data_IF_544245497447
#
_entry.id   IF_544245497447
#
_cell.length_a   1.000
_cell.length_b   1.000
_cell.length_c   1.000
_cell.angle_alpha   90.00
_cell.angle_beta   90.00
_cell.angle_gamma   90.00
#
_symmetry.space_group_name_H-M   'P 1'
#
loop_
_entity.id
_entity.type
_entity.pdbx_description
1 polymer ?
#
# COMPACT_ATOMS: atom_id res chain seq x y z
N UNK A 1 32.08 -19.10 2.49
CA UNK A 1 31.35 -19.14 3.32
C UNK A 1 30.44 -17.73 3.98
N UNK A 2 31.29 -16.41 3.71
CA UNK A 2 30.59 -15.56 4.21
C UNK A 2 29.37 -14.93 3.20
N UNK A 3 29.39 -15.31 1.95
CA UNK A 3 28.44 -14.88 0.75
C UNK A 3 27.41 -16.42 0.79
N UNK A 4 27.37 -17.76 1.01
CA UNK A 4 26.35 -18.13 1.28
C UNK A 4 25.56 -17.66 2.93
N UNK A 5 26.47 -17.83 3.83
CA UNK A 5 25.75 -16.87 5.06
C UNK A 5 24.44 -15.89 4.53
N UNK A 6 25.20 -14.91 4.12
CA UNK A 6 24.44 -13.40 3.45
C UNK A 6 23.36 -14.28 2.52
N UNK A 7 23.18 -14.61 1.80
CA UNK A 7 22.27 -15.15 1.09
C UNK A 7 21.33 -16.21 1.44
N UNK A 8 21.58 -16.72 2.59
CA UNK A 8 20.59 -17.47 3.38
C UNK A 8 19.33 -16.49 3.63
N UNK A 9 20.29 -15.87 4.77
CA UNK A 9 19.32 -14.74 5.38
C UNK A 9 18.89 -13.83 4.46
N UNK A 10 19.21 -13.40 3.44
CA UNK A 10 18.73 -12.43 2.52
C UNK A 10 17.18 -13.42 2.20
N UNK A 11 17.20 -14.70 1.73
CA UNK A 11 16.58 -15.39 1.57
C UNK A 11 15.15 -15.75 2.17
N UNK A 12 15.74 -15.96 3.40
CA UNK A 12 14.94 -15.89 4.74
C UNK A 12 13.72 -14.86 5.06
N UNK A 13 14.51 -13.72 5.03
CA UNK A 13 14.24 -12.60 4.97
C UNK A 13 13.40 -12.57 4.13
N UNK A 14 13.28 -12.37 3.09
CA UNK A 14 12.41 -12.95 1.69
C UNK A 14 10.82 -13.71 2.06
N UNK A 15 11.27 -14.46 2.19
CA UNK A 15 10.29 -15.77 2.37
C UNK A 15 9.37 -15.30 3.81
N UNK A 16 9.94 -14.93 5.02
CA UNK A 16 9.31 -14.23 5.87
C UNK A 16 8.38 -12.96 5.84
N UNK A 17 8.84 -12.19 5.04
CA UNK A 17 8.10 -10.68 4.52
C UNK A 17 7.30 -11.22 3.61
N UNK A 18 7.43 -12.42 2.65
CA UNK A 18 6.52 -12.75 1.74
C UNK A 18 5.03 -13.58 2.87
N UNK A 19 5.44 -14.08 3.21
CA UNK A 19 4.62 -14.81 4.01
C UNK A 19 3.69 -14.10 4.94
N UNK A 20 4.31 -13.02 5.72
CA UNK A 20 3.64 -12.23 6.97
C UNK A 20 3.12 -11.03 6.74
N UNK A 21 3.10 -10.40 5.10
CA UNK A 21 2.71 -8.94 4.46
C UNK A 21 1.30 -8.77 4.44
N UNK A 22 0.82 -8.38 5.75
CA UNK A 22 -0.32 -8.10 5.67
C UNK A 22 -1.52 -7.41 4.57
N UNK A 23 -0.73 -6.93 3.54
CA UNK A 23 -1.12 -6.44 2.73
C UNK A 23 -1.05 -7.33 1.73
N UNK A 24 -0.78 -8.22 1.58
CA UNK A 24 -0.41 -8.65 0.06
C UNK A 24 -1.45 -10.68 0.57
N UNK A 25 -2.14 -10.01 1.40
CA UNK A 25 -3.45 -11.03 1.90
C UNK A 25 -4.03 -11.65 0.73
N UNK A 26 -4.80 -12.89 0.58
CA UNK A 26 -5.28 -13.73 -0.24
C UNK A 26 -7.16 -12.91 -0.10
N UNK A 27 -7.28 -11.90 -1.09
CA UNK A 27 -8.39 -10.85 -0.75
C UNK A 27 -8.41 -10.39 -2.24
N UNK A 28 -10.32 -9.98 -2.20
CA UNK A 28 -10.70 -9.46 -3.34
C UNK A 28 -9.94 -8.69 -4.22
N UNK A 29 -9.78 -8.72 -5.31
CA UNK A 29 -8.74 -7.47 -6.54
C UNK A 29 -8.87 -5.58 -5.58
N UNK A 30 -10.03 -5.84 -5.49
CA UNK A 30 -10.76 -3.88 -4.59
C UNK A 30 -10.25 -4.08 -3.74
N UNK A 31 -9.99 -4.85 -2.17
CA UNK A 31 -9.10 -5.03 -1.56
C UNK A 31 -7.76 -4.70 -1.55
N UNK A 32 -6.95 -5.40 -2.63
CA UNK A 32 -5.73 -5.58 -3.22
C UNK A 32 -5.53 -4.07 -3.00
N UNK A 33 -6.17 -3.48 -4.09
CA UNK A 33 -5.57 -2.34 -4.49
C UNK A 33 -5.92 -1.05 -3.43
N UNK A 34 -6.42 -1.36 -2.65
CA UNK A 34 -6.57 -0.75 -1.92
C UNK A 34 -5.34 -0.70 -0.39
N UNK A 35 -5.10 -1.87 -0.13
CA UNK A 35 -4.17 -2.67 0.43
C UNK A 35 -2.87 -2.02 0.18
N UNK A 36 -2.80 -2.06 -1.33
CA UNK A 36 -1.17 -2.04 -1.65
C UNK A 36 -1.19 -0.33 -1.70
N UNK A 37 -1.90 0.71 -2.13
CA UNK A 37 -2.41 1.99 -1.69
C UNK A 37 -1.60 2.40 -0.43
N UNK A 38 -2.37 2.10 0.12
CA UNK A 38 -2.47 1.99 1.87
C UNK A 38 -0.79 1.96 2.08
N UNK A 39 -0.16 0.80 2.23
CA UNK A 39 0.87 -0.28 2.42
C UNK A 39 1.71 1.14 1.46
N UNK A 40 1.81 1.40 0.20
CA UNK A 40 2.76 2.31 -0.64
C UNK A 40 2.82 3.17 0.21
N UNK A 41 1.75 3.96 0.96
CA UNK A 41 1.99 5.55 1.68
C UNK A 41 2.67 5.05 2.72
N UNK A 42 2.64 4.28 3.53
CA UNK A 42 3.07 4.12 5.08
C UNK A 42 4.54 3.47 4.58
N UNK A 43 4.89 2.94 3.67
CA UNK A 43 6.46 2.33 3.35
C UNK A 43 7.04 3.71 2.74
N UNK A 44 6.48 4.56 2.26
CA UNK A 44 7.32 5.92 1.95
C UNK A 44 8.34 6.19 3.36
N UNK A 45 9.89 6.15 3.24
CA UNK A 45 10.57 6.15 4.39
C UNK A 45 10.33 5.47 5.66
N UNK A 46 9.41 4.68 5.78
CA UNK A 46 9.46 3.66 6.77
C UNK A 46 9.60 2.20 6.33
N UNK A 47 10.06 1.47 7.67
CA UNK A 47 10.40 0.20 7.49
C UNK A 47 9.70 -0.71 7.59
N UNK A 48 9.50 -1.90 6.77
CA UNK A 48 8.38 -2.63 6.52
C UNK A 48 7.90 -3.27 8.32
N UNK A 49 8.49 -3.29 8.89
CA UNK A 49 8.73 -4.43 10.07
C UNK A 49 8.05 -2.99 11.06
N UNK A 50 7.83 -2.24 11.18
CA UNK A 50 7.25 -0.60 11.31
C UNK A 50 6.02 -0.37 10.89
N UNK A 51 5.96 -0.59 9.95
CA UNK A 51 4.78 -0.43 9.42
C UNK A 51 3.66 -1.67 9.52
N UNK A 52 3.71 -2.41 9.99
CA UNK A 52 3.04 -3.79 9.88
C UNK A 52 1.90 -3.30 11.05
N UNK A 53 2.47 -3.59 11.76
CA UNK A 53 1.20 -3.15 12.85
C UNK A 53 0.26 -2.00 13.04
N UNK A 54 0.75 -0.55 12.57
CA UNK A 54 0.26 0.49 11.74
C UNK A 54 -0.47 0.13 10.87
N UNK A 55 -0.73 -1.05 9.54
CA UNK A 55 -1.57 -1.42 8.51
C UNK A 55 -2.56 -2.00 9.54
N UNK A 56 -1.95 -3.08 10.14
CA UNK A 56 -3.19 -3.63 10.56
C UNK A 56 -4.27 -3.25 11.00
N UNK A 57 -4.08 -2.16 12.05
CA UNK A 57 -4.91 -1.09 12.72
C UNK A 57 -5.75 -0.10 11.90
N UNK A 58 -5.26 0.03 10.75
CA UNK A 58 -5.46 0.99 9.66
C UNK A 58 -6.37 0.50 8.97
N UNK A 59 -6.19 -0.54 8.71
CA UNK A 59 -7.66 -1.27 7.90
C UNK A 59 -8.25 -1.51 8.84
N UNK A 60 -8.72 -2.27 9.67
CA UNK A 60 -9.08 -2.58 10.70
C UNK A 60 -10.36 -1.70 10.95
N UNK A 61 -9.81 -0.21 11.11
CA UNK A 61 -10.68 0.70 11.19
C UNK A 61 -11.10 1.48 10.11
N UNK A 62 -10.09 1.66 9.10
CA UNK A 62 -10.77 1.86 8.17
C UNK A 62 -10.78 0.84 6.58
N UNK A 63 -11.90 0.16 6.29
CA UNK A 63 -11.69 -1.09 5.46
C UNK A 63 -11.49 -0.64 3.75
N UNK A 64 -12.17 0.95 3.63
CA UNK A 64 -12.21 0.62 2.31
C UNK A 64 -11.81 2.42 1.91
N UNK A 65 -11.54 3.02 0.34
CA UNK A 65 -11.56 3.82 -0.12
C UNK A 65 -12.27 4.98 0.34
N UNK A 66 -13.98 4.23 0.51
CA UNK A 66 -15.34 5.46 1.27
C UNK A 66 -15.08 5.98 2.26
N UNK A 67 -14.79 5.22 3.14
CA UNK A 67 -14.44 5.07 4.57
C UNK A 67 -13.51 6.09 4.78
N UNK A 68 -12.35 5.95 4.43
CA UNK A 68 -11.34 6.86 4.22
C UNK A 68 -11.22 8.18 3.85
N UNK A 69 -12.50 8.50 2.88
CA UNK A 69 -12.46 9.53 2.32
C UNK A 69 -13.20 10.65 3.28
N UNK A 70 -14.34 10.02 4.10
CA UNK A 70 -15.63 10.20 5.00
C UNK A 70 -14.44 10.13 6.14
N UNK A 71 -13.29 9.81 6.67
CA UNK A 71 -13.28 10.00 8.18
C UNK A 71 -12.48 11.11 8.85
N UNK A 72 -13.03 10.82 9.98
CA UNK A 72 -12.67 12.23 10.76
C UNK A 72 -10.88 12.56 10.58
N UNK A 73 -10.84 13.66 10.65
CA UNK A 73 -9.28 14.22 10.66
C UNK A 73 -8.80 13.82 11.85
N UNK A 74 -9.55 14.08 12.81
CA UNK A 74 -8.43 13.98 14.49
C UNK A 74 -8.09 12.41 14.54
N UNK A 75 -9.30 11.47 14.14
CA UNK A 75 -9.20 10.37 14.64
C UNK A 75 -8.19 9.79 13.44
N UNK A 76 -7.81 9.93 12.26
CA UNK A 76 -7.50 9.49 11.17
C UNK A 76 -5.70 9.98 11.33
N UNK A 77 -5.42 10.51 11.71
CA UNK A 77 -3.82 11.71 12.32
C UNK A 77 -3.75 10.87 13.98
N UNK A 78 -4.53 10.43 14.81
CA UNK A 78 -4.14 9.50 15.69
C UNK A 78 -3.90 8.12 15.59
N UNK A 79 -4.61 7.51 14.19
CA UNK A 79 -3.81 5.81 14.05
C UNK A 79 -2.83 6.18 13.02
N UNK A 80 -1.89 7.48 12.81
CA UNK A 80 -1.12 7.44 12.02
C UNK A 80 -0.14 7.71 12.83
N UNK A 81 -0.47 8.13 14.18
CA UNK A 81 0.76 8.61 15.62
C UNK A 81 1.90 8.00 15.46
N UNK A 82 3.12 8.34 15.54
CA UNK A 82 4.40 7.59 15.79
C UNK A 82 4.88 6.96 14.67
N UNK A 83 4.14 6.42 12.98
CA UNK A 83 5.04 6.65 11.69
C UNK A 83 5.78 8.41 10.79
N UNK A 84 5.20 9.23 11.85
CA UNK A 84 5.80 10.60 11.48
C UNK A 84 5.15 11.18 9.71
N UNK A 85 5.84 11.91 9.83
CA UNK A 85 5.52 12.65 7.86
C UNK A 85 3.90 12.38 7.41
N UNK A 86 3.33 13.45 8.45
CA UNK A 86 1.84 13.01 8.56
C UNK A 86 1.26 14.13 6.94
N UNK A 87 2.05 14.56 6.56
CA UNK A 87 1.68 14.57 5.02
C UNK A 87 1.60 13.70 3.79
N UNK A 88 1.77 12.32 4.74
CA UNK A 88 1.48 11.19 3.48
C UNK A 88 -0.17 10.71 4.07
N UNK A 89 -0.28 10.60 5.19
CA UNK A 89 -1.32 10.40 5.54
C UNK A 89 -2.86 11.92 4.96
N UNK A 90 -2.19 12.67 5.02
CA UNK A 90 -3.44 14.06 4.27
C UNK A 90 -3.57 13.66 3.02
N UNK A 91 -2.31 13.33 2.36
CA UNK A 91 -2.51 12.59 0.84
C UNK A 91 -3.43 11.67 0.52
N UNK A 92 -2.89 11.00 1.38
CA UNK A 92 -3.44 9.49 1.15
C UNK A 92 -5.63 9.48 1.33
N UNK A 93 -5.39 10.71 2.46
CA UNK A 93 -7.28 10.73 2.45
C UNK A 93 -7.49 11.62 1.70
N UNK A 94 -6.82 12.86 0.72
CA UNK A 94 -6.90 13.28 -0.64
C UNK A 94 -7.12 12.61 -1.74
N UNK A 95 -6.82 11.57 -1.49
CA UNK A 95 -6.31 10.97 -2.64
C UNK A 95 -7.76 9.99 -3.25
N UNK A 96 -8.09 9.34 -1.37
CA UNK A 96 -9.39 8.58 -1.89
C UNK A 96 -10.56 9.60 -2.08
N UNK A 97 -10.44 10.56 -1.34
CA UNK A 97 -11.58 11.62 -1.92
C UNK A 97 -11.81 11.79 -3.16
N UNK A 98 -10.68 12.46 -4.15
CA UNK A 98 -10.26 12.05 -5.17
C UNK A 98 -10.64 10.84 -6.27
N UNK A 99 -10.31 9.81 -5.87
CA UNK A 99 -10.82 8.61 -6.27
C UNK A 99 -12.26 8.09 -5.94
N UNK A 100 -13.21 8.65 -4.93
CA UNK A 100 -13.96 8.36 -4.78
C UNK A 100 -15.55 9.54 -5.76
N UNK A 101 -14.69 10.61 -6.01
CA UNK A 101 -15.12 11.57 -7.00
C UNK A 101 -14.98 11.64 -7.90
N UNK A 102 -13.85 11.20 -8.36
CA UNK A 102 -13.46 11.11 -10.22
C UNK A 102 -13.41 10.09 -10.88
N UNK A 103 -13.06 9.05 -9.90
CA UNK A 103 -12.73 7.24 -10.75
C UNK A 103 -13.70 6.34 -10.20
N UNK A 104 -14.71 6.87 -9.94
CA UNK A 104 -16.13 5.69 -9.62
C UNK A 104 -15.78 4.72 -8.55
N UNK A 105 -14.82 5.42 -7.43
CA UNK A 105 -14.50 4.91 -6.12
C UNK A 105 -13.29 3.47 -6.46
N UNK A 106 -13.24 3.50 -7.92
CA UNK A 106 -11.53 2.51 -8.12
C UNK A 106 -10.40 3.30 -8.45
N UNK A 107 -9.50 3.08 -7.92
CA UNK A 107 -8.38 3.32 -8.61
C UNK A 107 -8.05 2.95 -9.61
N UNK A 108 -7.86 4.36 -10.67
CA UNK A 108 -7.01 4.13 -11.75
C UNK A 108 -5.70 3.05 -12.05
N UNK A 109 -5.72 2.46 -12.99
CA UNK A 109 -4.86 1.59 -13.43
C UNK A 109 -3.89 2.12 -13.91
N UNK A 110 -3.73 3.36 -15.04
CA UNK A 110 -2.58 4.10 -16.02
C UNK A 110 -1.81 4.62 -14.61
N UNK A 111 -0.89 4.72 -14.82
CA UNK A 111 0.24 5.29 -14.25
C UNK A 111 0.64 6.75 -14.27
N UNK A 112 -0.14 7.51 -15.26
CA UNK A 112 -0.21 8.73 -15.68
C UNK A 112 -1.46 9.17 -14.26
N UNK A 113 -2.48 8.72 -14.53
CA UNK A 113 -3.53 8.71 -13.85
C UNK A 113 -3.33 8.63 -12.38
N UNK A 114 -2.35 7.57 -11.88
CA UNK A 114 -2.25 7.13 -10.76
C UNK A 114 -1.17 8.38 -10.09
N UNK A 115 -0.32 9.23 -10.90
CA UNK A 115 0.84 10.23 -10.64
C UNK A 115 0.25 10.72 -10.25
N UNK A 116 -0.65 11.21 -11.19
CA UNK A 116 -2.04 12.80 -10.67
C UNK A 116 -2.45 12.61 -9.34
N UNK A 117 -2.19 11.90 -9.02
CA UNK A 117 -2.86 11.81 -7.22
C UNK A 117 -2.31 12.26 -6.20
N UNK A 118 -2.46 13.31 -5.07
CA UNK A 118 -1.59 13.63 -4.29
C UNK A 118 -0.94 12.45 -3.68
N UNK A 119 0.78 12.61 -3.31
CA UNK A 119 0.90 12.02 -2.97
C UNK A 119 2.21 10.81 -3.45
N UNK A 120 1.41 10.67 -4.62
CA UNK A 120 1.75 9.41 -5.35
C UNK A 120 2.95 9.63 -6.60
N UNK A 121 4.57 9.82 -6.28
CA UNK A 121 5.29 9.63 -7.46
C UNK A 121 5.38 8.85 -8.28
N UNK A 122 6.57 8.69 -8.91
CA UNK A 122 6.76 7.90 -10.05
C UNK A 122 7.05 6.35 -9.26
N UNK A 123 7.70 6.14 -8.12
CA UNK A 123 7.53 4.81 -7.31
C UNK A 123 6.21 4.27 -7.10
N UNK A 124 5.29 5.03 -6.70
CA UNK A 124 4.30 4.51 -6.11
C UNK A 124 3.34 4.06 -6.71
N UNK A 125 3.40 5.12 -7.61
CA UNK A 125 2.16 5.13 -9.39
C UNK A 125 2.90 3.80 -9.95
N UNK A 126 4.38 3.35 -10.25
CA UNK A 126 4.93 1.74 -10.85
C UNK A 126 4.48 0.72 -9.41
N UNK A 127 4.23 0.92 -8.90
CA UNK A 127 3.86 -0.04 -7.83
C UNK A 127 3.11 -0.77 -7.77
N UNK A 128 1.75 0.31 -7.84
CA UNK A 128 0.51 0.76 -7.99
C UNK A 128 -0.03 -0.39 -9.43
N UNK A 129 0.27 0.61 -10.30
CA UNK A 129 0.61 -0.45 -11.65
C UNK A 129 0.95 -1.97 -11.89
N UNK A 130 1.59 -2.14 -11.56
CA UNK A 130 2.26 -3.59 -11.26
C UNK A 130 1.67 -4.71 -10.52
N UNK A 131 0.42 -4.14 -9.48
CA UNK A 131 -0.22 -4.80 -9.12
C UNK A 131 -1.19 -5.66 -9.56
N UNK A 132 -1.70 -4.57 -10.62
CA UNK A 132 -2.67 -5.05 -11.15
C UNK A 132 -2.21 -6.03 -12.74
N UNK A 133 -0.76 -5.80 -12.78
CA UNK A 133 -0.05 -6.70 -14.12
C UNK A 133 -0.12 -8.33 -13.30
N UNK A 134 0.64 -8.16 -12.28
CA UNK A 134 0.39 -9.53 -11.07
C UNK A 134 -1.04 -9.95 -11.01
N UNK A 135 -1.78 -9.30 -11.27
CA UNK A 135 -3.29 -9.94 -10.87
C UNK A 135 -3.52 -10.84 -12.42
N UNK A 136 -3.02 -10.72 -13.69
CA UNK A 136 -3.36 -10.74 -14.62
C UNK A 136 -2.81 -11.61 -15.84
N UNK A 137 -1.22 -11.88 -15.17
CA UNK A 137 -0.42 -12.96 -15.86
C UNK A 137 -0.52 -13.87 -15.05
N UNK A 138 -0.36 -15.11 -16.23
CA UNK A 138 0.04 -16.34 -15.78
C UNK A 138 0.89 -16.36 -14.60
N UNK A 139 0.85 -17.24 -13.73
CA UNK A 139 2.16 -17.42 -12.90
C UNK A 139 3.71 -18.39 -13.68
N UNK A 140 3.46 -18.97 -14.43
CA UNK A 140 4.70 -19.18 -15.37
C UNK A 140 4.85 -17.95 -15.92
N UNK A 141 4.91 -16.97 -16.44
CA UNK A 141 5.34 -15.80 -16.79
C UNK A 141 6.28 -14.76 -15.96
N UNK A 142 6.05 -14.97 -14.45
CA UNK A 142 6.67 -14.48 -13.50
C UNK A 142 7.69 -15.41 -13.16
N UNK A 143 8.63 -16.12 -13.89
CA UNK A 143 9.15 -17.05 -13.29
C UNK A 143 10.83 -16.65 -13.65
#
# INVERSE_FOLDING_TARGET
MKDQIITNKILNWYDINKRVLPWRKNVSNKKKQYYTLVSEFMLQQTQVATVIPYFNRFIKNIPDLETLANFENHKLIKLWEGLGYYSRVRNLKKTAQLVVKKFDKKLPRNYLELKSLPGIGDYTASAISVSYTHLTLPTSVLV
#
